data_IF_173508847528
#
_entry.id   IF_173508847528
#
_cell.length_a   1.000
_cell.length_b   1.000
_cell.length_c   1.000
_cell.angle_alpha   90.00
_cell.angle_beta   90.00
_cell.angle_gamma   90.00
#
_symmetry.space_group_name_H-M   'P 1'
#
loop_
_entity.id
_entity.type
_entity.pdbx_description
1 polymer ?
#
# COMPACT_ATOMS: atom_id res chain seq x y z
N UNK A 1 41.66 -54.24 -30.50
CA UNK A 1 40.70 -53.19 -30.65
C UNK A 1 40.28 -52.57 -29.93
N UNK A 2 40.71 -52.38 -28.49
CA UNK A 2 39.79 -51.49 -27.16
C UNK A 2 40.78 -50.26 -26.69
N UNK A 3 42.07 -50.38 -26.34
CA UNK A 3 42.61 -49.59 -25.77
C UNK A 3 42.48 -48.22 -26.36
N UNK A 4 42.33 -47.51 -27.38
CA UNK A 4 41.94 -45.88 -28.43
C UNK A 4 40.82 -45.49 -28.09
N UNK A 5 39.59 -46.41 -28.10
CA UNK A 5 38.06 -45.44 -27.87
C UNK A 5 38.24 -45.27 -26.37
N UNK A 6 38.57 -45.62 -25.08
CA UNK A 6 38.70 -45.66 -23.52
C UNK A 6 39.34 -43.90 -23.08
N UNK A 7 40.23 -43.26 -24.18
CA UNK A 7 40.88 -42.40 -24.23
C UNK A 7 40.77 -41.44 -24.64
N UNK A 8 39.42 -41.27 -25.99
CA UNK A 8 38.66 -40.44 -26.63
C UNK A 8 37.27 -39.89 -25.61
N UNK A 9 36.64 -41.15 -24.84
CA UNK A 9 35.64 -41.12 -24.05
C UNK A 9 35.97 -40.23 -22.89
N UNK A 10 37.61 -40.36 -22.33
CA UNK A 10 38.01 -39.64 -20.96
C UNK A 10 37.79 -38.29 -21.40
N UNK A 11 38.48 -37.83 -22.36
CA UNK A 11 39.00 -36.12 -22.56
C UNK A 11 37.52 -35.94 -22.96
N UNK A 12 36.76 -36.66 -23.75
CA UNK A 12 35.37 -35.94 -23.25
C UNK A 12 34.33 -35.35 -22.57
N UNK A 13 34.39 -36.68 -21.15
CA UNK A 13 34.10 -36.37 -20.16
C UNK A 13 33.92 -35.44 -19.36
N UNK A 14 35.67 -35.35 -19.34
CA UNK A 14 36.92 -34.34 -18.68
C UNK A 14 36.37 -32.98 -19.06
N UNK A 15 36.53 -32.89 -20.52
CA UNK A 15 35.88 -31.50 -21.41
C UNK A 15 34.62 -31.00 -21.02
N UNK A 16 34.02 -31.68 -20.76
CA UNK A 16 32.30 -31.38 -20.46
C UNK A 16 32.58 -30.70 -19.13
N UNK A 17 32.87 -31.19 -18.26
CA UNK A 17 33.01 -31.08 -16.53
C UNK A 17 33.81 -29.42 -16.65
N UNK A 18 35.07 -29.53 -17.44
CA UNK A 18 35.67 -27.94 -17.54
C UNK A 18 34.84 -27.12 -18.17
N UNK A 19 33.62 -27.68 -19.40
CA UNK A 19 33.41 -26.73 -19.63
C UNK A 19 31.72 -26.13 -19.07
N UNK A 20 31.54 -26.96 -18.76
CA UNK A 20 30.49 -26.92 -17.13
C UNK A 20 30.97 -26.12 -15.98
N UNK A 21 32.18 -26.09 -15.38
CA UNK A 21 32.58 -25.15 -14.95
C UNK A 21 33.08 -23.89 -15.16
N UNK A 22 33.90 -24.14 -16.32
CA UNK A 22 34.18 -22.24 -16.86
C UNK A 22 32.38 -21.65 -17.22
N UNK A 23 31.69 -22.11 -18.07
CA UNK A 23 30.14 -21.37 -17.68
C UNK A 23 29.73 -20.74 -16.44
N UNK A 24 29.74 -21.77 -15.48
CA UNK A 24 29.26 -21.86 -14.09
C UNK A 24 29.72 -20.34 -13.56
N UNK A 25 31.33 -20.35 -13.78
CA UNK A 25 32.36 -19.14 -13.40
C UNK A 25 31.76 -17.91 -13.97
N UNK A 26 31.95 -18.49 -15.42
CA UNK A 26 31.00 -17.08 -16.19
C UNK A 26 30.52 -16.39 -16.08
N UNK A 27 29.20 -17.17 -16.06
CA UNK A 27 27.98 -17.16 -15.83
C UNK A 27 27.71 -16.13 -14.22
N UNK A 28 28.79 -16.70 -13.31
CA UNK A 28 28.14 -16.26 -11.92
C UNK A 28 29.16 -15.19 -11.62
N UNK A 29 30.25 -14.42 -12.19
CA UNK A 29 31.10 -13.37 -12.59
C UNK A 29 30.04 -12.21 -13.29
N UNK A 30 29.47 -12.56 -14.49
CA UNK A 30 28.45 -11.61 -14.98
C UNK A 30 27.22 -11.15 -14.32
N UNK A 31 26.76 -12.69 -13.45
CA UNK A 31 25.42 -12.10 -12.24
C UNK A 31 25.56 -11.02 -11.40
N UNK A 32 27.15 -11.17 -10.86
CA UNK A 32 27.89 -10.66 -10.06
C UNK A 32 28.13 -9.21 -10.61
N UNK A 33 28.34 -9.07 -11.26
CA UNK A 33 28.69 -7.86 -12.34
C UNK A 33 27.29 -6.81 -12.76
N UNK A 34 26.49 -7.62 -12.74
CA UNK A 34 24.67 -7.10 -13.27
C UNK A 34 24.14 -6.69 -11.75
N UNK A 35 24.47 -7.65 -10.83
CA UNK A 35 23.76 -7.20 -9.57
C UNK A 35 25.09 -5.70 -8.69
N UNK A 36 26.21 -6.10 -8.96
CA UNK A 36 27.18 -4.93 -8.47
C UNK A 36 26.84 -3.75 -9.78
N UNK A 37 26.23 -3.22 -9.80
CA UNK A 37 26.15 -1.70 -10.50
C UNK A 37 25.99 -0.41 -9.02
N UNK A 38 26.73 -0.44 -8.12
CA UNK A 38 26.60 0.82 -7.21
C UNK A 38 26.78 1.93 -7.72
N UNK A 39 26.22 2.10 -9.12
CA UNK A 39 26.57 3.42 -9.50
C UNK A 39 25.58 4.59 -10.02
N UNK A 40 24.26 4.33 -8.77
CA UNK A 40 23.56 5.30 -8.40
C UNK A 40 23.23 5.75 -7.29
N UNK A 41 24.12 6.26 -6.42
CA UNK A 41 24.17 5.69 -4.99
C UNK A 41 23.90 7.80 -4.57
N UNK A 42 23.63 8.67 -5.65
CA UNK A 42 22.95 10.09 -4.82
C UNK A 42 21.62 10.01 -5.23
N UNK A 43 21.12 8.91 -6.36
CA UNK A 43 19.62 9.40 -7.13
C UNK A 43 18.81 8.79 -6.86
N UNK A 44 19.41 7.34 -6.24
CA UNK A 44 18.30 6.52 -5.75
C UNK A 44 17.71 7.01 -4.42
N UNK A 45 18.71 6.85 -3.79
CA UNK A 45 18.56 7.63 -2.24
C UNK A 45 17.24 8.53 -2.15
N UNK A 46 17.42 9.59 -2.59
CA UNK A 46 16.28 10.31 -2.96
C UNK A 46 14.92 10.22 -3.25
N UNK A 47 15.03 9.31 -4.69
CA UNK A 47 13.72 8.75 -4.59
C UNK A 47 12.97 7.58 -3.57
N UNK A 48 14.14 7.09 -3.47
CA UNK A 48 13.37 5.86 -2.07
C UNK A 48 13.19 6.79 -1.02
N UNK A 49 13.71 8.09 -0.54
CA UNK A 49 13.16 8.53 0.74
C UNK A 49 11.70 9.49 0.10
N UNK A 50 11.66 10.02 -1.04
CA UNK A 50 10.13 10.68 -1.57
C UNK A 50 9.50 9.43 -2.14
N UNK A 51 9.49 8.58 -1.99
CA UNK A 51 8.26 7.57 -2.42
C UNK A 51 8.38 6.71 -0.87
N UNK A 52 9.26 7.11 0.13
CA UNK A 52 8.66 6.14 1.23
C UNK A 52 8.10 7.26 1.92
N UNK A 53 7.86 8.31 1.75
CA UNK A 53 7.57 10.13 2.25
C UNK A 53 6.43 9.64 1.67
N UNK A 54 6.26 9.38 0.58
CA UNK A 54 4.66 9.67 -0.24
C UNK A 54 3.86 8.65 0.22
N UNK A 55 4.37 7.34 0.56
CA UNK A 55 3.13 6.57 1.21
C UNK A 55 3.06 6.81 2.35
N UNK A 56 3.74 7.39 3.35
CA UNK A 56 3.24 7.11 4.94
C UNK A 56 2.27 8.52 4.54
N UNK A 57 2.63 9.77 3.48
CA UNK A 57 1.92 10.87 3.89
C UNK A 57 0.40 10.01 3.51
N UNK A 58 0.39 9.53 2.25
CA UNK A 58 -0.75 8.57 1.75
C UNK A 58 -1.78 8.23 3.00
N UNK A 59 -0.73 6.95 3.16
CA UNK A 59 -1.23 6.15 4.57
C UNK A 59 -2.30 6.92 5.57
N UNK A 60 -1.46 8.36 5.95
CA UNK A 60 -1.84 8.97 7.18
C UNK A 60 -2.77 9.86 6.79
N UNK A 61 -3.03 10.14 5.47
CA UNK A 61 -4.25 10.98 4.93
C UNK A 61 -5.42 10.18 4.72
N UNK A 62 -5.49 8.47 4.02
CA UNK A 62 -6.49 7.91 4.35
C UNK A 62 -6.50 7.00 5.14
N UNK A 63 -5.91 7.13 6.52
CA UNK A 63 -6.51 7.00 8.03
C UNK A 63 -7.57 7.43 8.96
N UNK A 64 -6.80 8.98 8.62
CA UNK A 64 -8.10 10.37 9.40
C UNK A 64 -9.24 10.46 8.40
N UNK A 65 -9.03 10.58 7.21
CA UNK A 65 -10.42 10.38 5.82
C UNK A 65 -11.18 9.15 6.13
N UNK A 66 -11.08 8.30 6.09
CA UNK A 66 -11.88 6.90 6.95
C UNK A 66 -12.76 7.29 7.69
N UNK A 67 -12.39 7.29 8.78
CA UNK A 67 -13.54 7.40 9.57
C UNK A 67 -14.05 9.21 9.67
N UNK A 68 -14.13 10.14 8.35
CA UNK A 68 -14.79 11.04 8.24
C UNK A 68 -15.61 10.79 7.11
N UNK A 69 -15.46 9.85 6.29
CA UNK A 69 -16.02 9.18 5.56
C UNK A 69 -17.18 8.44 5.89
N UNK A 70 -16.69 7.30 6.23
CA UNK A 70 -17.67 6.44 7.56
C UNK A 70 -18.87 7.52 7.98
N UNK A 71 -18.39 8.06 9.03
CA UNK A 71 -19.41 9.35 9.79
C UNK A 71 -20.44 10.12 8.81
N UNK A 72 -19.92 10.38 7.12
CA UNK A 72 -20.76 11.31 6.35
C UNK A 72 -21.60 10.18 6.04
N UNK A 73 -20.87 8.70 5.47
CA UNK A 73 -22.43 7.59 5.07
C UNK A 73 -23.29 7.37 5.81
N UNK A 74 -22.94 7.19 7.51
CA UNK A 74 -23.92 6.95 8.47
C UNK A 74 -24.77 8.03 8.87
N UNK A 75 -24.60 9.35 8.49
CA UNK A 75 -25.41 10.32 8.71
C UNK A 75 -26.19 10.50 7.46
N UNK A 76 -26.62 9.95 6.51
CA UNK A 76 -27.21 9.78 5.10
C UNK A 76 -28.36 8.08 5.71
N UNK A 77 -27.97 8.01 6.59
CA UNK A 77 -28.50 6.01 6.64
C UNK A 77 -29.20 6.27 7.63
N UNK A 78 -30.49 5.42 7.33
CA UNK A 78 -31.82 5.48 8.65
C UNK A 78 -31.00 4.56 9.68
N UNK A 79 -32.27 5.08 10.24
CA UNK A 79 -31.70 4.26 12.51
C UNK A 79 -31.87 2.87 11.60
N UNK A 80 -33.07 1.87 11.52
CA UNK A 80 -32.89 0.72 10.83
C UNK A 80 -31.45 0.20 10.00
N UNK A 81 -30.73 0.83 9.42
CA UNK A 81 -29.79 0.29 8.13
C UNK A 81 -28.58 0.49 8.97
N UNK A 82 -28.55 0.95 10.55
CA UNK A 82 -27.32 1.41 11.16
C UNK A 82 -26.94 -0.09 12.12
N UNK A 83 -28.23 -0.90 11.90
CA UNK A 83 -27.91 -1.74 12.75
C UNK A 83 -27.32 -3.02 11.83
N UNK A 84 -27.44 -2.89 10.37
CA UNK A 84 -26.94 -4.14 9.29
C UNK A 84 -25.67 -3.19 8.82
N UNK A 85 -24.68 -4.17 9.36
CA UNK A 85 -23.30 -3.81 9.17
C UNK A 85 -22.63 -4.44 7.58
N UNK A 86 -23.51 -4.71 6.78
CA UNK A 86 -23.21 -5.40 5.24
C UNK A 86 -22.65 -4.71 4.47
N UNK A 87 -22.53 -3.11 4.58
CA UNK A 87 -21.77 -2.67 3.55
C UNK A 87 -21.84 -1.18 4.61
N UNK A 88 -20.42 -0.99 5.09
CA UNK A 88 -19.88 0.27 5.48
C UNK A 88 -19.77 1.53 5.10
N UNK A 89 -19.62 1.47 4.00
CA UNK A 89 -19.07 2.45 2.89
C UNK A 89 -20.59 3.34 2.26
N UNK A 90 -21.80 2.39 1.91
CA UNK A 90 -22.12 3.03 0.99
C UNK A 90 -23.68 2.85 1.49
N UNK A 91 -24.72 3.21 1.86
CA UNK A 91 -25.94 3.23 2.98
C UNK A 91 -26.90 2.45 1.84
N UNK A 92 -27.70 1.44 1.79
CA UNK A 92 -28.82 0.58 0.97
C UNK A 92 -30.05 1.69 0.96
N UNK A 93 -30.42 2.82 2.25
CA UNK A 93 -31.64 3.33 1.90
C UNK A 93 -31.19 5.16 2.23
N UNK A 94 -31.01 5.17 1.09
CA UNK A 94 -30.90 7.16 1.38
C UNK A 94 -31.69 7.48 1.45
N UNK A 95 -31.58 8.41 3.39
CA UNK A 95 -33.15 9.15 3.84
C UNK A 95 -32.13 10.27 4.35
N UNK A 96 -33.02 11.39 4.22
CA UNK A 96 -32.39 12.74 5.25
C UNK A 96 -33.49 12.76 6.45
N UNK A 97 -34.42 11.93 6.60
CA UNK A 97 -35.26 12.33 7.60
C UNK A 97 -34.16 11.81 8.70
N UNK A 98 -33.47 11.61 8.93
CA UNK A 98 -32.70 10.96 10.72
C UNK A 98 -31.63 12.45 10.63
N UNK A 99 -31.56 12.61 9.81
CA UNK A 99 -30.04 14.34 9.41
C UNK A 99 -31.48 14.98 10.94
N UNK A 100 -32.77 15.27 10.20
CA UNK A 100 -34.03 16.10 10.34
C UNK A 100 -34.37 16.19 11.88
N UNK A 101 -34.37 14.79 12.28
CA UNK A 101 -35.02 14.40 13.21
C UNK A 101 -33.76 14.07 14.74
N UNK A 102 -32.74 14.34 13.95
CA UNK A 102 -31.53 14.37 15.11
C UNK A 102 -30.89 15.83 15.40
N UNK A 103 -31.45 16.48 14.43
CA UNK A 103 -31.50 17.71 14.59
C UNK A 103 -32.40 18.80 15.43
N UNK A 104 -33.12 17.90 15.28
CA UNK A 104 -34.85 18.64 15.96
C UNK A 104 -34.72 18.32 17.54
N UNK A 105 -34.25 16.67 17.76
CA UNK A 105 -34.10 15.97 19.04
C UNK A 105 -32.83 16.74 20.06
N UNK A 106 -32.01 17.36 19.63
CA UNK A 106 -30.56 17.91 20.55
C UNK A 106 -30.94 19.18 19.83
N UNK A 107 -32.26 19.89 19.34
CA UNK A 107 -32.48 21.51 19.16
C UNK A 107 -31.14 22.35 18.96
N UNK A 108 -30.67 21.40 17.77
CA UNK A 108 -29.16 21.93 17.49
C UNK A 108 -29.16 23.20 16.86
N UNK A 109 -30.22 23.95 16.24
CA UNK A 109 -29.84 25.77 15.93
C UNK A 109 -29.87 26.57 17.53
N UNK A 110 -30.34 25.91 18.34
CA UNK A 110 -29.87 26.79 19.70
C UNK A 110 -28.99 26.11 20.24
N UNK A 111 -28.55 25.31 20.34
CA UNK A 111 -26.82 24.43 20.38
C UNK A 111 -26.05 25.33 20.04
N UNK A 112 -26.15 25.54 18.49
CA UNK A 112 -24.96 26.27 17.74
C UNK A 112 -24.55 27.82 17.54
N UNK A 113 -26.09 28.36 17.79
CA UNK A 113 -25.58 29.46 18.65
C UNK A 113 -25.73 29.83 19.68
N UNK A 114 -25.49 29.34 20.73
CA UNK A 114 -24.80 29.29 22.36
C UNK A 114 -23.74 28.80 22.19
N UNK A 115 -23.15 27.58 21.62
CA UNK A 115 -21.74 27.46 21.38
C UNK A 115 -20.56 28.74 20.27
N UNK A 116 -21.42 29.28 19.70
CA UNK A 116 -21.20 30.45 18.46
C UNK A 116 -20.71 31.48 19.29
N UNK A 117 -21.91 32.00 20.34
CA UNK A 117 -21.69 32.98 20.86
C UNK A 117 -20.21 32.78 21.94
N UNK A 118 -20.77 31.82 22.33
CA UNK A 118 -19.46 31.86 23.28
C UNK A 118 -17.83 31.70 22.28
N UNK A 119 -17.63 30.61 21.26
CA UNK A 119 -16.53 31.11 20.86
C UNK A 119 -16.15 32.10 20.33
N UNK A 120 -17.25 33.25 20.03
CA UNK A 120 -16.69 34.71 19.55
C UNK A 120 -16.95 35.20 21.16
N UNK A 121 -17.73 35.22 21.82
CA UNK A 121 -17.61 36.43 23.65
C UNK A 121 -15.98 35.80 24.43
N UNK A 122 -15.74 34.17 23.65
CA UNK A 122 -14.11 34.05 24.93
C UNK A 122 -12.77 34.09 24.51
N UNK A 123 -13.02 34.14 23.08
CA UNK A 123 -11.72 34.28 22.07
C UNK A 123 -11.62 35.68 21.94
#
# INVERSE_FOLDING_TARGET
MSTAKTHAVKKSIINKNLLQKLMKNDIISLFNRILSSPKLHTRTRSWAWIITRTIFVLGFCFIILYPVLIMISKAFMDFVDIYDNTVLLVPKHFTLMNIYLAGKMINYPVALRNSMVLAIGVT
#
